data_IF_837818661397
#
_entry.id   IF_837818661397
#
_cell.length_a   1.000
_cell.length_b   1.000
_cell.length_c   1.000
_cell.angle_alpha   90.00
_cell.angle_beta   90.00
_cell.angle_gamma   90.00
#
_symmetry.space_group_name_H-M   'P 1'
#
loop_
_entity.id
_entity.type
_entity.pdbx_description
1 polymer ?
#
# COMPACT_ATOMS: atom_id res chain seq x y z
N UNK A 1 0.41 -17.21 36.58
CA UNK A 1 1.43 -16.04 36.05
C UNK A 1 1.53 -16.43 34.91
N UNK A 2 0.53 -15.66 34.02
CA UNK A 2 0.32 -16.34 32.40
C UNK A 2 1.98 -16.13 31.70
N UNK A 3 2.15 -16.70 30.61
CA UNK A 3 3.05 -17.02 30.11
C UNK A 3 3.41 -15.86 29.05
N UNK A 4 2.32 -14.43 29.15
CA UNK A 4 2.58 -13.52 28.16
C UNK A 4 3.16 -12.37 29.58
N UNK A 5 2.77 -12.35 30.71
CA UNK A 5 3.72 -11.90 31.49
C UNK A 5 5.38 -12.35 31.83
N UNK A 6 5.48 -13.46 31.70
CA UNK A 6 6.87 -13.76 31.63
C UNK A 6 7.55 -13.40 30.40
N UNK A 7 7.52 -13.55 29.02
CA UNK A 7 7.50 -13.04 28.16
C UNK A 7 7.60 -11.63 27.94
N UNK A 8 6.78 -11.05 28.54
CA UNK A 8 7.35 -9.05 28.39
C UNK A 8 7.33 -8.39 29.26
N UNK A 9 8.27 -9.24 30.76
CA UNK A 9 8.94 -9.13 31.75
C UNK A 9 10.60 -9.34 31.04
N UNK A 10 10.74 -10.37 30.75
CA UNK A 10 11.69 -10.88 30.06
C UNK A 10 12.64 -10.03 28.64
N UNK A 11 11.19 -9.05 28.32
CA UNK A 11 11.59 -8.25 26.96
C UNK A 11 11.39 -6.89 26.89
N UNK A 12 11.23 -6.57 28.47
CA UNK A 12 11.27 -5.09 28.75
C UNK A 12 9.55 -4.39 28.19
N UNK A 13 9.08 -5.00 27.78
CA UNK A 13 7.81 -4.57 27.32
C UNK A 13 6.36 -4.60 27.78
N UNK A 14 5.62 -4.15 27.34
CA UNK A 14 4.44 -3.79 28.00
C UNK A 14 3.74 -5.09 27.21
N UNK A 15 2.75 -6.19 28.23
CA UNK A 15 1.79 -6.97 28.51
C UNK A 15 0.66 -6.50 28.45
N UNK A 16 -0.36 -6.81 26.89
CA UNK A 16 -1.39 -6.47 26.94
C UNK A 16 -3.08 -7.83 27.32
N UNK A 17 -3.20 -7.52 28.18
CA UNK A 17 -4.49 -8.61 28.22
C UNK A 17 -5.94 -7.86 27.76
N UNK A 18 -5.77 -7.04 27.51
CA UNK A 18 -7.22 -6.28 27.19
C UNK A 18 -6.97 -4.85 25.66
N UNK A 19 -7.31 -5.14 24.54
CA UNK A 19 -7.13 -4.02 23.72
C UNK A 19 -7.84 -3.29 23.52
N UNK A 20 -9.40 -3.15 24.12
CA UNK A 20 -10.46 -2.62 24.17
C UNK A 20 -10.56 -1.11 24.63
N UNK A 21 -9.74 -1.23 25.55
CA UNK A 21 -9.73 0.41 25.91
C UNK A 21 -8.97 1.41 25.47
N UNK A 22 -8.13 1.20 24.30
CA UNK A 22 -7.37 1.89 23.74
C UNK A 22 -7.64 2.78 22.67
N UNK A 23 -7.51 4.37 22.80
CA UNK A 23 -7.77 5.14 21.71
C UNK A 23 -8.13 4.92 20.00
N UNK A 24 -7.30 3.95 20.07
CA UNK A 24 -7.09 3.53 18.48
C UNK A 24 -8.39 2.80 18.37
N UNK A 25 -9.05 2.66 19.11
CA UNK A 25 -10.38 1.84 19.05
C UNK A 25 -11.54 3.01 18.64
N UNK A 26 -11.29 4.25 19.39
CA UNK A 26 -12.53 5.01 19.62
C UNK A 26 -12.13 6.38 18.69
N UNK A 27 -11.00 6.80 18.44
CA UNK A 27 -10.29 7.43 17.31
C UNK A 27 -10.39 7.72 16.15
N UNK A 28 -10.13 6.27 15.87
CA UNK A 28 -9.57 6.39 14.54
C UNK A 28 -8.34 6.47 13.74
N UNK A 29 -6.90 7.09 15.02
CA UNK A 29 -5.82 6.98 14.88
C UNK A 29 -5.28 5.94 13.71
N UNK A 30 -4.21 6.62 12.85
CA UNK A 30 -3.59 6.14 11.58
C UNK A 30 -3.83 4.75 10.91
N UNK A 31 -5.13 4.50 9.88
CA UNK A 31 -5.40 3.08 9.92
C UNK A 31 -4.17 2.26 8.66
N UNK A 32 -4.14 1.65 9.30
CA UNK A 32 -2.97 0.31 8.67
C UNK A 32 -3.98 -0.38 7.94
N UNK A 33 -3.70 -0.92 6.25
CA UNK A 33 -4.38 -1.73 5.50
C UNK A 33 -5.04 -2.60 6.34
N UNK A 34 -6.14 -3.70 6.11
CA UNK A 34 -6.84 -4.41 7.12
C UNK A 34 -5.50 -5.93 6.72
N UNK A 35 -5.81 -6.10 5.60
CA UNK A 35 -4.68 -7.51 5.04
C UNK A 35 -3.57 -7.03 5.36
N UNK A 36 -2.80 -5.90 5.86
CA UNK A 36 -1.62 -5.86 6.43
C UNK A 36 -1.28 -5.95 8.08
N UNK A 37 -2.67 -5.84 8.43
CA UNK A 37 -2.63 -5.81 9.74
C UNK A 37 -2.61 -7.42 10.35
N UNK A 38 -3.66 -8.09 9.54
CA UNK A 38 -4.24 -9.18 9.43
C UNK A 38 -2.48 -10.27 8.88
N UNK A 39 -2.09 -10.14 7.78
CA UNK A 39 -0.43 -10.78 7.77
C UNK A 39 0.77 -10.59 8.37
N UNK A 40 0.45 -9.22 9.18
CA UNK A 40 1.96 -9.18 9.62
C UNK A 40 1.42 -9.42 11.00
N UNK A 41 0.58 -9.39 11.67
CA UNK A 41 -0.11 -9.71 13.61
C UNK A 41 0.23 -8.40 13.70
N UNK A 42 -0.14 -7.23 13.54
CA UNK A 42 -0.11 -5.57 14.23
C UNK A 42 -1.44 -5.30 14.05
N UNK A 43 -1.34 -4.13 15.18
CA UNK A 43 -2.66 -3.07 15.38
C UNK A 43 -2.16 -2.08 15.92
N UNK A 44 -1.67 -0.98 15.34
CA UNK A 44 -1.29 0.28 16.34
C UNK A 44 -3.08 0.12 17.35
N UNK A 45 -2.30 0.92 18.45
CA UNK A 45 -3.34 0.83 19.63
C UNK A 45 -3.32 2.72 20.21
N UNK A 46 -2.11 3.09 20.01
CA UNK A 46 -1.77 4.72 20.38
C UNK A 46 -1.43 5.39 19.90
N UNK A 47 -1.34 6.54 19.49
CA UNK A 47 -0.12 7.50 18.93
C UNK A 47 0.19 8.75 19.43
N UNK A 48 1.13 9.17 19.52
CA UNK A 48 1.56 10.57 20.49
C UNK A 48 2.43 11.13 19.12
N UNK A 49 3.31 12.18 18.87
CA UNK A 49 3.69 13.02 17.78
C UNK A 49 4.63 12.64 17.29
N UNK A 50 5.18 11.77 18.38
CA UNK A 50 6.69 11.58 17.27
C UNK A 50 6.60 9.56 17.75
N UNK A 51 6.03 8.67 18.46
CA UNK A 51 5.51 7.58 18.63
C UNK A 51 4.70 6.79 18.36
N UNK A 52 4.48 5.90 17.86
CA UNK A 52 2.92 4.89 17.91
C UNK A 52 3.02 3.67 18.81
N UNK A 53 2.60 3.65 19.33
CA UNK A 53 2.23 2.05 20.25
C UNK A 53 1.29 0.87 19.25
N UNK A 54 2.22 0.25 19.20
CA UNK A 54 1.50 -1.10 18.11
C UNK A 54 1.28 -2.20 19.38
N UNK A 55 0.23 -2.79 19.50
CA UNK A 55 0.21 -4.54 19.85
C UNK A 55 0.51 -5.38 18.21
N UNK A 56 1.23 -6.42 18.91
CA UNK A 56 1.53 -7.37 18.43
C UNK A 56 1.72 -9.00 18.83
N UNK A 57 1.76 -10.17 18.35
CA UNK A 57 1.70 -11.64 18.93
C UNK A 57 2.88 -11.65 18.95
N UNK A 58 3.93 -11.18 18.00
CA UNK A 58 5.16 -11.66 18.00
C UNK A 58 6.05 -9.95 18.04
N UNK A 59 6.75 -9.84 19.13
CA UNK A 59 7.08 -8.57 19.66
C UNK A 59 8.99 -8.72 19.13
N UNK A 60 9.10 -9.92 18.75
CA UNK A 60 10.65 -10.33 18.05
C UNK A 60 10.72 -10.09 16.62
N UNK A 61 9.56 -10.18 15.95
CA UNK A 61 9.49 -9.61 14.46
C UNK A 61 9.82 -8.15 14.66
N UNK A 62 10.75 -8.19 14.39
CA UNK A 62 11.38 -6.54 13.93
C UNK A 62 11.39 -5.85 12.54
N UNK A 63 11.12 -6.65 11.95
CA UNK A 63 10.37 -6.24 10.50
C UNK A 63 9.50 -6.09 10.30
N UNK A 64 7.97 -6.62 10.83
CA UNK A 64 6.52 -6.15 11.02
C UNK A 64 6.93 -4.60 11.73
N UNK A 65 7.35 -4.69 13.05
CA UNK A 65 7.58 -3.51 14.49
C UNK A 65 8.65 -2.00 12.96
N UNK A 66 9.28 -2.38 12.42
CA UNK A 66 9.91 -1.23 11.24
C UNK A 66 9.22 -1.36 10.17
N UNK A 67 8.78 -1.92 9.72
CA UNK A 67 7.73 -1.98 8.19
C UNK A 67 6.71 -1.03 9.03
N UNK A 68 5.88 -1.03 9.61
CA UNK A 68 4.70 -0.37 10.21
C UNK A 68 5.65 1.24 10.88
N UNK A 69 6.38 1.36 11.27
CA UNK A 69 7.12 2.42 11.62
C UNK A 69 7.84 3.36 10.80
N UNK A 70 8.15 2.73 9.54
CA UNK A 70 8.31 2.85 7.97
C UNK A 70 7.26 4.12 7.64
N UNK A 71 5.87 3.05 7.85
CA UNK A 71 5.00 3.32 7.00
C UNK A 71 4.19 4.85 7.64
N UNK A 72 4.64 4.67 8.97
CA UNK A 72 3.40 5.72 9.98
C UNK A 72 4.73 6.85 10.22
N UNK A 73 5.64 6.88 9.69
CA UNK A 73 7.30 7.82 10.20
C UNK A 73 6.80 8.27 11.29
N UNK A 74 7.08 7.24 12.09
CA UNK A 74 7.32 7.24 13.79
C UNK A 74 7.84 5.90 14.78
N UNK A 75 8.31 6.29 16.03
CA UNK A 75 8.71 5.81 16.47
C UNK A 75 8.21 4.74 17.17
N UNK A 76 8.49 3.00 16.95
CA UNK A 76 7.03 2.01 17.15
C UNK A 76 7.75 1.44 18.66
N UNK A 77 6.73 1.89 18.88
CA UNK A 77 6.89 0.65 20.33
C UNK A 77 6.23 -0.31 21.00
N UNK A 78 6.22 -1.67 20.53
CA UNK A 78 5.49 -2.87 20.54
C UNK A 78 4.88 -3.35 22.27
N UNK A 79 3.88 -3.77 21.86
CA UNK A 79 3.31 -4.13 23.17
C UNK A 79 2.91 -5.99 22.91
N UNK A 80 3.42 -6.66 23.61
CA UNK A 80 3.31 -7.94 23.67
C UNK A 80 1.20 -8.36 23.94
N UNK A 81 0.90 -9.01 22.86
CA UNK A 81 -0.84 -9.39 23.66
C UNK A 81 -1.24 -10.78 22.62
N UNK A 82 -1.85 -11.85 22.84
CA UNK A 82 -2.30 -12.94 22.53
C UNK A 82 -2.52 -13.09 21.36
N UNK A 83 -2.30 -14.05 20.26
CA UNK A 83 -2.47 -14.22 19.08
C UNK A 83 -4.10 -14.02 18.66
N UNK A 84 -5.10 -14.70 19.92
CA UNK A 84 -6.60 -14.54 19.93
C UNK A 84 -7.16 -13.15 20.33
N UNK A 85 -7.17 -12.07 21.65
CA UNK A 85 -6.69 -10.55 21.33
C UNK A 85 -6.64 -9.98 20.11
N UNK A 86 -5.40 -10.12 19.58
CA UNK A 86 -4.72 -9.53 18.50
C UNK A 86 -6.02 -10.02 17.13
N UNK A 87 -6.30 -10.78 16.92
CA UNK A 87 -7.30 -11.10 15.54
C UNK A 87 -8.72 -10.64 16.00
N UNK A 88 -9.06 -10.87 17.28
CA UNK A 88 -10.55 -10.42 17.69
C UNK A 88 -10.55 -8.78 17.78
N UNK A 89 -9.40 -8.02 17.78
CA UNK A 89 -9.16 -6.71 17.78
C UNK A 89 -9.15 -6.44 16.34
N UNK A 90 -8.46 -6.98 16.07
CA UNK A 90 -8.07 -6.41 14.32
C UNK A 90 -9.91 -6.77 13.80
N UNK A 91 -10.40 -7.58 13.53
CA UNK A 91 -11.59 -8.24 12.76
C UNK A 91 -12.62 -7.49 13.66
N UNK A 92 -12.73 -6.84 15.29
CA UNK A 92 -13.92 -5.95 15.47
C UNK A 92 -13.61 -4.64 14.88
N UNK A 93 -12.32 -3.99 14.69
CA UNK A 93 -11.69 -2.96 14.06
C UNK A 93 -12.39 -2.64 12.58
N UNK A 94 -12.32 -3.90 12.00
CA UNK A 94 -12.61 -3.32 10.19
C UNK A 94 -14.25 -3.77 10.29
N UNK A 95 -14.75 -4.65 10.97
CA UNK A 95 -16.00 -5.47 10.56
C UNK A 95 -17.06 -4.03 10.41
N UNK A 96 -16.91 -2.55 11.16
CA UNK A 96 -18.01 -1.57 11.41
C UNK A 96 -17.96 -0.95 9.72
N UNK A 97 -17.18 -1.24 8.71
CA UNK A 97 -17.02 -1.09 7.62
C UNK A 97 -17.72 -1.85 6.27
N UNK A 98 -17.99 -2.91 6.81
CA UNK A 98 -17.88 -4.22 5.76
C UNK A 98 -19.67 -4.67 6.29
N UNK A 99 -21.16 -4.41 5.93
CA UNK A 99 -22.05 -5.20 6.14
C UNK A 99 -22.08 -6.19 4.89
N UNK A 100 -21.51 -7.44 5.20
CA UNK A 100 -21.60 -8.77 4.06
C UNK A 100 -21.65 -8.38 2.73
N UNK A 101 -20.34 -8.78 1.81
CA UNK A 101 -19.70 -9.28 0.88
C UNK A 101 -18.84 -10.53 0.91
N UNK A 102 -20.32 -11.49 0.39
CA UNK A 102 -19.69 -12.56 0.17
C UNK A 102 -18.61 -12.85 -0.53
N UNK A 103 -17.53 -13.77 -0.44
CA UNK A 103 -16.40 -14.13 -1.30
C UNK A 103 -16.84 -15.25 -2.46
N UNK A 104 -16.23 -14.53 -3.43
CA UNK A 104 -15.88 -14.91 -4.57
C UNK A 104 -14.07 -14.14 -4.43
N UNK A 105 -13.53 -15.62 -4.45
CA UNK A 105 -11.73 -15.57 -4.62
C UNK A 105 -12.12 -15.17 -6.14
N UNK A 106 -11.72 -13.83 -6.65
CA UNK A 106 -10.69 -13.76 -7.52
C UNK A 106 -10.45 -12.06 -7.84
N UNK A 107 -11.11 -11.50 -7.80
CA UNK A 107 -11.18 -9.99 -8.00
C UNK A 107 -11.40 -9.00 -6.82
N UNK A 108 -10.33 -8.92 -6.25
CA UNK A 108 -9.71 -8.08 -5.40
C UNK A 108 -9.37 -6.90 -6.91
N UNK A 109 -11.07 -6.33 -6.91
CA UNK A 109 -10.95 -4.92 -7.51
C UNK A 109 -10.63 -3.88 -6.92
N UNK A 110 -9.75 -3.30 -6.71
CA UNK A 110 -9.27 -1.92 -6.22
C UNK A 110 -10.34 -0.75 -6.72
N UNK A 111 -11.15 -0.75 -6.15
CA UNK A 111 -12.24 0.50 -6.25
C UNK A 111 -11.46 1.41 -5.84
N UNK A 112 -10.50 2.13 -6.57
CA UNK A 112 -9.90 3.20 -5.98
C UNK A 112 -10.69 4.65 -6.10
N UNK A 113 -12.48 4.72 -5.91
CA UNK A 113 -12.83 5.36 -5.81
C UNK A 113 -13.80 5.82 -4.67
N UNK A 114 -12.94 5.68 -3.95
CA UNK A 114 -13.03 6.39 -2.11
C UNK A 114 -12.75 7.59 -1.74
N UNK A 115 -13.20 8.42 -2.56
CA UNK A 115 -13.53 9.75 -2.25
C UNK A 115 -13.61 9.61 -0.58
N UNK A 116 -13.33 8.82 -0.04
CA UNK A 116 -13.47 8.41 1.55
C UNK A 116 -12.51 7.74 2.18
N UNK A 117 -11.49 8.09 1.39
CA UNK A 117 -10.24 7.87 2.06
C UNK A 117 -9.69 9.17 3.17
N UNK A 118 -9.34 9.23 4.26
CA UNK A 118 -9.53 10.15 5.12
C UNK A 118 -7.35 10.16 5.04
N UNK A 119 -6.70 9.22 4.18
CA UNK A 119 -5.67 9.59 4.06
C UNK A 119 -5.02 10.19 2.98
N UNK A 120 -3.92 10.99 3.17
CA UNK A 120 -3.77 11.97 1.81
C UNK A 120 -2.69 11.18 0.91
N UNK A 121 -1.94 10.66 1.34
CA UNK A 121 -1.18 10.11 0.50
C UNK A 121 -2.09 9.25 -0.33
N UNK A 122 -3.07 8.26 -0.38
CA UNK A 122 -4.09 7.43 -1.13
C UNK A 122 -4.46 8.51 -1.99
N UNK A 123 -5.35 9.51 -1.41
CA UNK A 123 -5.76 10.82 -1.90
C UNK A 123 -5.12 11.13 -3.60
N UNK A 124 -3.87 11.52 -2.94
CA UNK A 124 -2.78 11.82 -4.06
C UNK A 124 -2.58 10.75 -5.07
N UNK A 125 -1.74 9.80 -4.24
CA UNK A 125 -1.90 8.11 -5.77
C UNK A 125 -2.77 8.16 -6.36
N UNK A 126 -4.11 7.90 -6.03
CA UNK A 126 -5.52 7.85 -6.64
C UNK A 126 -5.58 9.33 -7.68
N UNK A 127 -5.18 10.18 -7.47
CA UNK A 127 -5.29 11.30 -8.38
C UNK A 127 -4.15 11.87 -9.46
N UNK A 128 -3.00 10.88 -9.37
CA UNK A 128 -1.98 11.00 -9.99
C UNK A 128 -2.43 9.51 -11.44
N UNK A 129 -2.45 8.15 -10.38
CA UNK A 129 -3.32 7.13 -11.43
C UNK A 129 -4.32 7.89 -12.29
N UNK A 130 -5.06 8.53 -11.93
CA UNK A 130 -6.86 9.10 -12.91
C UNK A 130 -5.90 10.46 -13.43
N UNK A 131 -5.59 11.56 -13.27
CA UNK A 131 -4.94 12.00 -14.43
C UNK A 131 -3.76 10.97 -14.92
N UNK A 132 -2.79 10.25 -14.67
CA UNK A 132 -2.25 10.14 -16.12
C UNK A 132 -2.62 9.43 -16.95
N UNK A 133 -4.09 8.17 -16.52
CA UNK A 133 -4.87 7.93 -17.60
C UNK A 133 -5.60 8.67 -18.19
N UNK A 134 -6.36 9.61 -17.53
CA UNK A 134 -7.01 11.18 -18.46
C UNK A 134 -6.18 11.70 -19.88
N UNK A 135 -4.56 11.86 -19.50
CA UNK A 135 -3.60 12.33 -19.87
C UNK A 135 -3.12 11.18 -21.36
N UNK A 136 -3.71 10.19 -21.31
CA UNK A 136 -3.03 9.23 -22.11
C UNK A 136 -1.79 8.95 -22.00
N UNK A 137 -1.37 8.96 -20.67
CA UNK A 137 0.34 8.77 -20.44
C UNK A 137 0.30 6.84 -20.77
N UNK A 138 1.95 6.67 -21.01
CA UNK A 138 2.30 5.41 -21.55
C UNK A 138 3.16 5.14 -20.33
N UNK A 139 3.34 5.33 -19.43
CA UNK A 139 4.38 5.08 -17.86
C UNK A 139 4.21 5.86 -16.90
N UNK A 140 3.87 6.12 -15.68
CA UNK A 140 4.36 7.12 -14.87
C UNK A 140 5.46 6.67 -13.66
N UNK A 141 6.54 7.39 -13.97
CA UNK A 141 7.63 7.70 -13.28
C UNK A 141 7.81 8.13 -11.64
N UNK A 142 7.92 7.47 -11.03
CA UNK A 142 8.77 8.09 -9.59
C UNK A 142 10.15 7.99 -9.58
N UNK A 143 10.99 9.16 -9.10
CA UNK A 143 12.14 9.02 -9.31
C UNK A 143 12.53 9.96 -8.40
N UNK A 144 13.19 9.49 -7.34
CA UNK A 144 13.45 10.05 -6.10
C UNK A 144 14.90 10.82 -6.32
N UNK A 145 14.87 11.97 -5.78
CA UNK A 145 16.11 13.37 -5.93
C UNK A 145 16.54 13.00 -5.15
N UNK A 146 17.49 14.25 -4.51
CA UNK A 146 18.32 14.05 -2.95
C UNK A 146 17.34 15.00 -2.07
N UNK A 147 16.83 15.71 -2.51
CA UNK A 147 15.63 16.39 -1.61
C UNK A 147 14.22 16.13 -1.89
N UNK A 148 13.89 15.82 -2.90
CA UNK A 148 12.11 15.53 -3.28
C UNK A 148 11.92 14.28 -4.11
N UNK A 149 10.90 14.08 -4.77
CA UNK A 149 10.37 12.94 -5.64
C UNK A 149 10.13 13.28 -6.76
N UNK A 150 10.49 12.98 -8.10
CA UNK A 150 10.40 13.72 -9.18
C UNK A 150 9.21 12.81 -9.82
N UNK A 151 8.18 13.12 -9.98
CA UNK A 151 6.98 12.57 -10.67
C UNK A 151 6.81 12.68 -12.29
N UNK A 152 6.99 11.57 -13.11
CA UNK A 152 6.76 12.35 -14.50
C UNK A 152 5.83 11.50 -15.08
N UNK A 153 5.38 11.80 -16.31
CA UNK A 153 4.39 11.19 -17.44
C UNK A 153 5.10 10.63 -18.26
N UNK A 154 5.07 9.47 -19.09
CA UNK A 154 5.79 9.12 -20.45
C UNK A 154 4.27 9.72 -21.21
N UNK A 155 4.14 11.07 -22.03
CA UNK A 155 3.01 10.67 -22.72
C UNK A 155 3.33 10.96 -24.55
N UNK A 156 2.70 10.43 -25.31
CA UNK A 156 3.36 10.34 -26.84
C UNK A 156 4.90 10.12 -26.68
N UNK A 157 5.77 9.24 -26.06
CA UNK A 157 7.13 8.67 -25.93
C UNK A 157 7.95 10.35 -25.44
N UNK A 158 7.52 11.35 -25.05
CA UNK A 158 8.33 12.48 -24.11
C UNK A 158 8.04 12.66 -22.67
N UNK A 159 8.40 12.43 -21.59
CA UNK A 159 8.83 13.34 -20.37
C UNK A 159 8.21 14.20 -19.85
N UNK A 160 6.97 14.54 -18.90
CA UNK A 160 6.70 15.20 -18.66
C UNK A 160 6.64 15.98 -16.77
N UNK A 161 7.18 16.45 -16.59
CA UNK A 161 7.35 16.65 -14.79
C UNK A 161 5.86 17.17 -14.73
N UNK A 162 5.50 16.34 -13.10
CA UNK A 162 3.93 16.93 -13.11
C UNK A 162 4.19 17.01 -11.69
N UNK A 163 4.50 16.50 -10.66
CA UNK A 163 4.59 16.51 -9.24
C UNK A 163 5.77 16.75 -8.96
N UNK A 164 6.02 17.22 -7.88
CA UNK A 164 7.51 17.24 -6.92
C UNK A 164 7.22 16.84 -5.25
N UNK A 165 7.00 16.22 -4.80
CA UNK A 165 6.24 15.45 -3.62
C UNK A 165 7.69 15.67 -2.32
N UNK A 166 7.44 16.07 -1.23
CA UNK A 166 8.51 15.77 -0.49
C UNK A 166 9.38 14.72 -0.19
N UNK A 167 10.47 14.73 0.25
CA UNK A 167 11.17 13.42 0.25
C UNK A 167 10.47 12.74 1.82
N UNK A 168 9.72 13.00 2.93
CA UNK A 168 8.80 12.25 3.46
C UNK A 168 7.84 11.61 3.00
N UNK A 169 7.08 11.99 1.50
CA UNK A 169 6.17 11.58 1.20
C UNK A 169 6.27 10.86 -0.20
N UNK A 170 7.56 10.77 -0.58
CA UNK A 170 8.06 9.45 -1.54
C UNK A 170 8.16 8.41 -0.50
N UNK A 171 8.31 7.95 0.84
CA UNK A 171 8.39 6.63 1.51
C UNK A 171 7.17 6.39 1.43
N UNK A 172 6.06 7.30 1.60
CA UNK A 172 4.64 6.68 2.04
C UNK A 172 4.03 6.27 0.37
N UNK A 173 4.37 7.44 -0.82
CA UNK A 173 4.18 6.70 -1.99
C UNK A 173 4.50 5.17 -2.12
N UNK A 174 6.16 5.17 -2.14
CA UNK A 174 6.45 3.99 -2.66
C UNK A 174 5.99 2.63 -1.79
N UNK A 175 5.76 2.40 -0.47
CA UNK A 175 5.34 1.79 0.44
C UNK A 175 3.76 1.80 -0.48
N UNK A 176 3.00 2.06 -0.61
CA UNK A 176 1.55 2.50 -1.00
C UNK A 176 1.32 1.88 -2.18
N UNK A 177 2.54 1.89 -2.96
CA UNK A 177 2.17 1.80 -4.68
C UNK A 177 3.04 -0.54 -4.53
N UNK A 178 3.77 -0.33 -3.30
CA UNK A 178 3.92 -1.83 -3.03
C UNK A 178 3.25 -3.02 -2.31
N UNK A 179 2.33 -2.40 -1.75
CA UNK A 179 0.70 -2.98 -0.96
C UNK A 179 0.31 -2.96 -2.14
N UNK A 180 0.10 -2.08 -3.35
CA UNK A 180 -1.25 -2.07 -4.04
C UNK A 180 -0.71 -3.46 -4.99
N UNK A 181 0.45 -3.09 -5.36
CA UNK A 181 1.37 -4.29 -6.18
C UNK A 181 1.69 -6.21 -5.51
N UNK A 182 1.02 -5.97 -4.72
CA UNK A 182 1.84 -6.95 -3.63
C UNK A 182 3.12 -7.76 -3.31
N UNK A 183 4.05 -6.48 -3.70
CA UNK A 183 5.53 -6.39 -3.55
C UNK A 183 5.73 -6.19 -1.97
N UNK A 184 6.97 -6.60 -1.53
CA UNK A 184 7.67 -6.78 -0.17
C UNK A 184 8.21 -5.36 0.05
N UNK A 185 6.91 -5.26 1.44
CA UNK A 185 7.60 -3.50 1.54
C UNK A 185 8.92 -3.45 2.21
N UNK A 186 9.44 -4.50 3.08
CA UNK A 186 10.72 -4.89 3.87
C UNK A 186 12.01 -4.75 2.96
N UNK A 187 11.70 -5.12 1.50
CA UNK A 187 12.79 -5.56 1.14
C UNK A 187 12.88 -4.42 -0.11
N UNK A 188 13.98 -3.68 0.28
CA UNK A 188 14.75 -2.52 -0.68
C UNK A 188 15.82 -2.66 -1.20
N UNK A 189 16.45 -3.63 -0.96
CA UNK A 189 17.76 -3.52 -2.25
C UNK A 189 18.01 -4.51 -3.29
N UNK A 190 16.61 -4.95 -4.10
CA UNK A 190 16.51 -5.95 -4.92
C UNK A 190 15.96 -5.59 -5.45
N UNK A 191 15.83 -5.20 -6.71
CA UNK A 191 14.50 -4.66 -7.83
C UNK A 191 13.35 -6.01 -7.82
N UNK A 192 12.13 -5.26 -7.70
CA UNK A 192 10.79 -6.08 -7.80
C UNK A 192 9.47 -5.67 -9.02
N UNK A 193 8.74 -6.47 -8.95
CA UNK A 193 8.42 -6.92 -10.31
C UNK A 193 6.53 -7.11 -9.59
N UNK A 194 5.54 -6.25 -10.18
CA UNK A 194 4.25 -6.88 -9.87
C UNK A 194 3.31 -6.72 -10.58
N UNK A 195 2.23 -6.33 -10.07
CA UNK A 195 1.21 -5.64 -10.84
C UNK A 195 -0.01 -5.41 -10.37
N UNK A 196 -0.71 -4.12 -10.47
CA UNK A 196 -2.24 -3.54 -9.86
C UNK A 196 -2.77 -3.26 -11.11
N UNK A 197 -4.53 -3.63 -10.40
CA UNK A 197 -5.53 -3.65 -11.82
C UNK A 197 -6.62 -2.50 -10.96
N UNK A 198 -6.46 -1.55 -11.15
CA UNK A 198 -7.71 -0.76 -11.04
C UNK A 198 -8.56 -0.52 -11.96
N UNK A 199 -9.86 -0.17 -11.07
CA UNK A 199 -10.96 0.35 -11.95
C UNK A 199 -10.91 2.12 -11.64
N UNK A 200 -10.75 2.42 -13.14
CA UNK A 200 -11.32 3.81 -12.81
C UNK A 200 -12.49 4.29 -14.37
N UNK A 201 -13.96 4.57 -13.49
CA UNK A 201 -15.00 4.36 -14.11
C UNK A 201 -15.30 3.36 -14.47
N UNK A 202 -15.29 2.98 -16.09
CA UNK A 202 -15.69 2.29 -16.49
C UNK A 202 -14.71 1.19 -17.24
N UNK A 203 -13.54 1.54 -17.06
CA UNK A 203 -12.44 1.62 -17.79
C UNK A 203 -11.55 0.62 -16.77
N UNK A 204 -11.26 -0.99 -17.03
CA UNK A 204 -10.13 -1.75 -16.11
C UNK A 204 -8.54 -1.21 -17.21
N UNK A 205 -7.90 -1.13 -16.04
CA UNK A 205 -6.36 -0.62 -16.21
C UNK A 205 -5.76 -1.45 -15.46
N UNK A 206 -4.87 -1.87 -15.99
CA UNK A 206 -3.65 -3.01 -15.17
C UNK A 206 -1.97 -1.92 -16.03
N UNK A 207 -1.49 -1.72 -14.40
CA UNK A 207 -0.09 -1.48 -14.57
C UNK A 207 0.71 -2.67 -14.10
N UNK A 208 1.47 -2.74 -14.86
CA UNK A 208 2.86 -3.40 -14.64
C UNK A 208 3.84 -2.43 -13.37
N UNK A 209 4.01 -2.71 -12.50
CA UNK A 209 5.10 -1.57 -11.56
C UNK A 209 5.96 -2.75 -11.75
N UNK A 210 7.42 -1.93 -11.93
CA UNK A 210 8.95 -2.14 -11.91
C UNK A 210 9.47 -1.24 -10.60
N UNK A 211 10.09 -1.73 -9.58
CA UNK A 211 10.71 -1.17 -8.47
C UNK A 211 12.59 -1.26 -8.56
N UNK A 212 12.80 -0.58 -8.50
CA UNK A 212 14.58 -0.43 -8.41
C UNK A 212 15.29 0.17 -7.20
N UNK A 213 16.68 -0.18 -6.58
CA UNK A 213 16.68 0.46 -5.64
C UNK A 213 17.92 1.53 -6.04
N UNK A 214 17.52 2.74 -5.88
CA UNK A 214 18.87 3.79 -5.76
C UNK A 214 19.39 4.09 -4.92
N UNK A 215 20.46 5.70 -4.77
CA UNK A 215 20.80 6.24 -4.12
C UNK A 215 20.46 7.36 -2.76
N UNK A 216 18.75 7.42 -4.11
CA UNK A 216 18.14 8.36 -2.74
C UNK A 216 16.64 6.97 -2.38
N UNK A 217 17.08 6.34 -2.53
CA UNK A 217 15.66 5.64 -2.36
C UNK A 217 15.09 4.69 -3.61
N UNK A 218 13.70 4.26 -3.91
CA UNK A 218 13.59 3.15 -4.89
C UNK A 218 13.29 4.29 -6.08
N UNK A 219 13.46 4.02 -7.12
CA UNK A 219 12.83 4.45 -8.12
C UNK A 219 11.60 3.29 -8.50
N UNK A 220 10.72 3.95 -8.95
CA UNK A 220 9.45 3.09 -9.41
C UNK A 220 8.78 3.78 -10.86
N UNK A 221 8.09 2.41 -11.78
CA UNK A 221 7.99 2.70 -12.92
C UNK A 221 6.97 2.11 -12.76
N UNK A 222 5.28 2.73 -13.13
CA UNK A 222 4.38 1.89 -13.45
C UNK A 222 4.02 2.22 -15.28
N UNK A 223 4.13 1.00 -15.60
CA UNK A 223 3.91 1.10 -17.37
C UNK A 223 1.94 1.05 -17.28
N UNK A 224 1.14 1.90 -17.78
CA UNK A 224 -0.29 1.55 -18.09
C UNK A 224 -0.25 1.13 -19.33
N UNK A 225 -1.53 -0.09 -19.07
CA UNK A 225 -1.90 -1.15 -19.80
C UNK A 225 -3.52 -0.99 -19.98
N UNK A 226 -3.68 0.12 -20.81
CA UNK A 226 -5.32 -0.38 -21.23
C UNK A 226 -5.71 -1.53 -22.11
N UNK A 227 -6.46 -2.33 -21.31
CA UNK A 227 -7.10 -3.64 -22.01
C UNK A 227 -8.21 -3.28 -22.76
N UNK A 228 -8.65 -1.73 -23.09
CA UNK A 228 -9.99 -1.54 -23.83
C UNK A 228 -9.15 -1.22 -25.32
N UNK A 229 -7.97 -0.87 -25.42
CA UNK A 229 -7.12 -0.53 -26.96
C UNK A 229 -6.28 -1.20 -27.29
N UNK A 230 -6.66 -2.53 -26.98
CA UNK A 230 -6.28 -3.61 -27.84
C UNK A 230 -7.62 -4.28 -28.62
N UNK A 231 -8.05 -3.78 -29.38
CA UNK A 231 -9.31 -4.01 -30.25
C UNK A 231 -8.95 -3.95 -32.04
N UNK A 232 -7.32 -3.50 -31.85
CA UNK A 232 -7.27 -3.50 -33.52
C UNK A 232 -7.35 -4.77 -33.60
N UNK A 233 -8.50 -4.84 -34.71
CA UNK A 233 -8.59 -6.33 -35.66
C UNK A 233 -7.65 -6.54 -35.86
N UNK A 234 -7.63 -8.06 -36.65
CA UNK A 234 -6.75 -8.30 -37.31
C UNK A 234 -6.74 -7.70 -38.97
N UNK A 235 -7.73 -7.06 -39.15
CA UNK A 235 -8.17 -6.09 -40.61
C UNK A 235 -7.57 -4.77 -40.23
N UNK A 236 -7.36 -4.41 -39.27
CA UNK A 236 -6.18 -3.29 -39.46
C UNK A 236 -4.72 -3.46 -39.20
N UNK A 237 -3.98 -4.03 -38.95
CA UNK A 237 -3.14 -4.63 -38.79
C UNK A 237 -1.41 -4.59 -40.46
N UNK A 238 -2.35 -4.15 -41.54
CA UNK A 238 -2.00 -4.14 -42.97
C UNK A 238 -1.90 -5.45 -43.47
N UNK A 239 -2.74 -6.68 -43.21
CA UNK A 239 -2.72 -7.89 -43.58
C UNK A 239 -3.15 -7.67 -45.09
N UNK A 240 -2.92 -8.61 -46.14
CA UNK A 240 -3.14 -9.01 -47.50
C UNK A 240 -4.79 -9.76 -47.02
N UNK A 241 -5.46 -9.43 -47.57
CA UNK A 241 -7.27 -10.35 -47.15
C UNK A 241 -6.40 -12.03 -47.94
N UNK A 242 -5.59 -12.37 -48.66
CA UNK A 242 -5.60 -13.33 -48.64
C UNK A 242 -4.84 -14.37 -47.51
N UNK A 243 -4.75 -13.14 -46.64
CA UNK A 243 -3.63 -13.84 -44.86
C UNK A 243 -4.49 -13.75 -43.81
N UNK A 244 -5.61 -13.18 -43.83
CA UNK A 244 -6.97 -13.57 -43.11
C UNK A 244 -7.58 -14.78 -42.94
N UNK A 245 -7.52 -15.75 -43.10
CA UNK A 245 -8.23 -17.06 -43.72
C UNK A 245 -8.46 -17.56 -41.79
#
# INVERSE_FOLDING_TARGET
MNDIEQIASLLSITALENLEDFRFIKERITRVPYLFAKEKKILPIDETADKILVATSDPLNIHSMHDIGFYLNKQVEPCFCSSEILEEAIERCYQKENPKEDRSTDSQEYDLLAEKSDNPVIQFLNRIFQEAVTKGASDIHFEPQENELTVRYRIDGVLQKRYSPSKKMQAQLVTRIKVLAKLDIAEQRLPQDGRIKIKLKEKEIDFRVSTIPTIFGERVVLRILDKGNIALGLDHIGLAEADLK
#
